data_IF_109126593120
#
_entry.id   IF_109126593120
#
_cell.length_a   1.000
_cell.length_b   1.000
_cell.length_c   1.000
_cell.angle_alpha   90.00
_cell.angle_beta   90.00
_cell.angle_gamma   90.00
#
_symmetry.space_group_name_H-M   'P 1'
#
loop_
_entity.id
_entity.type
_entity.pdbx_description
1 polymer ?
#
# COMPACT_ATOMS: atom_id res chain seq x y z
N UNK A 1 18.95 12.22 1.99
CA UNK A 1 18.48 11.81 0.92
C UNK A 1 18.53 13.14 -0.23
N UNK A 2 20.22 13.05 -0.83
CA UNK A 2 20.10 13.66 -1.93
C UNK A 2 21.05 13.17 -2.91
N UNK A 3 21.44 11.77 -3.39
CA UNK A 3 22.40 11.21 -3.46
C UNK A 3 22.14 11.23 -4.86
N UNK A 4 21.32 11.57 -5.64
CA UNK A 4 20.75 11.45 -6.87
C UNK A 4 19.94 12.78 -7.03
N UNK A 5 20.98 13.55 -8.89
CA UNK A 5 19.80 14.60 -9.00
C UNK A 5 18.26 14.55 -8.92
N UNK A 6 16.91 15.42 -8.92
CA UNK A 6 15.73 15.16 -8.83
C UNK A 6 15.50 15.06 -10.38
N UNK A 7 14.67 14.29 -10.25
CA UNK A 7 13.67 13.71 -11.64
C UNK A 7 12.13 14.20 -11.50
N UNK A 8 11.64 14.18 -12.56
CA UNK A 8 9.97 14.63 -11.96
C UNK A 8 9.72 13.13 -11.60
N UNK A 9 8.75 12.56 -10.31
CA UNK A 9 8.14 12.09 -10.32
C UNK A 9 6.92 11.62 -11.36
N UNK A 10 6.71 10.56 -11.35
CA UNK A 10 5.53 10.16 -12.64
C UNK A 10 4.19 10.06 -12.39
N UNK A 11 3.36 10.02 -12.90
CA UNK A 11 2.07 9.99 -13.07
C UNK A 11 1.63 8.80 -12.29
N UNK A 12 1.10 8.37 -11.14
CA UNK A 12 -0.17 7.02 -11.10
C UNK A 12 -0.97 6.96 -12.25
N UNK A 13 -0.94 6.40 -13.23
CA UNK A 13 -1.68 6.21 -14.04
C UNK A 13 -2.41 4.34 -14.12
N UNK A 14 -1.59 3.44 -13.82
CA UNK A 14 -1.69 2.05 -13.68
C UNK A 14 -3.19 1.75 -12.88
N UNK A 15 -3.90 0.73 -13.53
CA UNK A 15 -5.17 0.28 -12.43
C UNK A 15 -4.86 -0.52 -11.61
N UNK A 16 -3.54 -1.09 -10.90
CA UNK A 16 -3.22 -1.66 -9.97
C UNK A 16 -2.05 -1.34 -9.18
N UNK A 17 -1.44 -1.67 -7.91
CA UNK A 17 -1.03 -1.27 -7.07
C UNK A 17 0.33 -1.50 -7.75
N UNK A 18 0.77 -2.86 -8.34
CA UNK A 18 2.22 -3.77 -8.75
C UNK A 18 2.12 -2.88 -10.05
N UNK A 19 0.98 -2.41 -10.85
CA UNK A 19 1.77 -1.54 -12.18
C UNK A 19 2.19 0.01 -11.72
N UNK A 20 1.33 0.68 -10.44
CA UNK A 20 1.78 2.07 -10.48
C UNK A 20 3.48 1.56 -9.30
N UNK A 21 3.80 0.36 -8.86
CA UNK A 21 4.97 0.38 -8.05
C UNK A 21 5.93 0.07 -9.20
N UNK A 22 5.31 -0.73 -10.45
CA UNK A 22 6.49 -0.75 -11.65
C UNK A 22 6.62 0.25 -12.10
N UNK A 23 6.07 1.06 -12.49
CA UNK A 23 6.18 2.79 -13.33
C UNK A 23 7.05 3.40 -12.58
N UNK A 24 6.60 4.10 -11.34
CA UNK A 24 7.40 4.37 -10.10
C UNK A 24 9.31 3.94 -10.01
N UNK A 25 9.18 2.79 -10.00
CA UNK A 25 10.94 2.17 -10.02
C UNK A 25 11.12 2.31 -11.42
N UNK A 26 10.87 1.76 -12.40
CA UNK A 26 11.50 2.09 -13.45
C UNK A 26 11.68 3.51 -13.76
N UNK A 27 10.54 4.40 -13.70
CA UNK A 27 11.22 5.73 -13.96
C UNK A 27 12.47 6.17 -12.97
N UNK A 28 12.24 5.59 -11.88
CA UNK A 28 14.16 6.15 -11.33
C UNK A 28 14.79 5.33 -11.78
N UNK A 29 14.84 4.11 -12.24
CA UNK A 29 16.18 3.40 -12.99
C UNK A 29 16.28 4.17 -14.10
N UNK A 30 15.33 4.71 -15.03
CA UNK A 30 15.70 4.90 -16.44
C UNK A 30 16.37 6.60 -16.05
N UNK A 31 15.91 7.25 -15.16
CA UNK A 31 16.59 8.65 -14.47
C UNK A 31 18.13 8.42 -14.31
N UNK A 32 17.82 7.63 -13.18
CA UNK A 32 19.64 7.64 -12.63
C UNK A 32 20.56 6.57 -13.28
N UNK A 33 19.80 5.34 -13.94
CA UNK A 33 20.67 4.57 -14.08
C UNK A 33 21.01 3.47 -13.51
N UNK A 34 20.25 3.35 -12.37
CA UNK A 34 21.03 2.85 -10.89
C UNK A 34 19.72 1.61 -10.85
N UNK A 35 19.52 0.10 -10.03
CA UNK A 35 18.53 -0.26 -9.71
C UNK A 35 17.31 0.74 -8.94
N UNK A 36 16.33 0.42 -8.58
CA UNK A 36 15.25 1.09 -7.78
C UNK A 36 14.56 0.29 -7.30
N UNK A 37 14.25 0.74 -5.93
CA UNK A 37 12.77 -0.32 -5.83
C UNK A 37 11.71 1.18 -5.16
N UNK A 38 10.70 0.80 -5.54
CA UNK A 38 9.66 1.75 -5.24
C UNK A 38 8.01 0.49 -4.55
N UNK A 39 7.22 1.82 -3.96
CA UNK A 39 5.65 0.58 -3.87
C UNK A 39 4.56 1.23 -3.96
N UNK A 40 3.40 0.19 -4.25
CA UNK A 40 2.44 1.43 -4.61
C UNK A 40 1.66 0.81 -3.04
N UNK A 41 0.60 1.43 -2.37
CA UNK A 41 -0.06 0.72 -1.42
C UNK A 41 -1.69 1.94 -1.35
N UNK A 42 -2.52 0.47 -0.50
CA UNK A 42 -3.72 1.51 -0.48
C UNK A 42 -4.66 0.22 0.41
N UNK A 43 -5.78 1.07 0.54
CA UNK A 43 -6.94 -0.14 0.99
C UNK A 43 -8.00 -0.18 0.10
N UNK A 44 -8.30 -1.62 -0.17
CA UNK A 44 -9.68 -2.53 -1.18
C UNK A 44 -10.51 -2.83 -0.32
N UNK A 45 -11.67 -2.48 -0.33
CA UNK A 45 -13.54 -3.07 -0.11
C UNK A 45 -13.98 -3.98 -0.98
N UNK A 46 -14.36 -5.03 -0.42
CA UNK A 46 -14.64 -5.97 -1.07
C UNK A 46 -15.92 -5.82 -1.79
N UNK A 47 -16.82 -5.26 -1.14
CA UNK A 47 -18.07 -4.46 -1.49
C UNK A 47 -18.52 -3.41 -2.52
N UNK A 48 -17.09 -2.77 -2.27
CA UNK A 48 -16.90 -1.57 -3.13
C UNK A 48 -16.22 -2.25 -4.68
N UNK A 49 -15.83 -3.65 -4.93
CA UNK A 49 -14.95 -4.20 -5.91
C UNK A 49 -13.64 -3.95 -5.85
N UNK A 50 -13.20 -4.03 -4.39
CA UNK A 50 -11.67 -3.23 -4.53
C UNK A 50 -11.21 -2.00 -4.34
N UNK A 51 -12.18 -1.27 -4.61
CA UNK A 51 -11.94 0.40 -4.69
C UNK A 51 -12.05 0.28 -2.86
N UNK A 52 -11.51 1.55 -2.49
CA UNK A 52 -10.73 3.02 -3.17
C UNK A 52 -9.45 2.42 -4.15
N UNK A 53 -9.14 1.33 -3.74
CA UNK A 53 -7.39 0.52 -4.77
C UNK A 53 -6.84 1.46 -4.76
N UNK A 54 -6.00 1.76 -5.78
CA UNK A 54 -5.15 3.12 -6.42
C UNK A 54 -5.09 4.27 -6.03
N UNK A 55 -6.89 4.64 -5.98
CA UNK A 55 -7.30 6.04 -5.57
C UNK A 55 -7.48 5.97 -4.26
N UNK A 56 -6.57 5.41 -3.03
CA UNK A 56 -7.11 5.45 -1.52
C UNK A 56 -6.62 6.57 -1.08
N UNK A 57 -5.18 7.39 -1.55
CA UNK A 57 -5.12 8.52 -1.02
C UNK A 57 -5.81 9.61 -1.41
N UNK A 58 -6.46 9.28 -2.40
CA UNK A 58 -7.64 10.83 -3.41
C UNK A 58 -9.10 10.14 -3.26
N UNK A 59 -9.79 9.25 -2.72
CA UNK A 59 -10.96 8.51 -2.69
C UNK A 59 -11.98 9.72 -2.43
N UNK A 60 -11.78 10.71 -1.66
CA UNK A 60 -12.78 11.77 -1.51
C UNK A 60 -12.46 12.81 -2.68
N UNK A 61 -11.47 12.85 -3.32
CA UNK A 61 -11.11 13.90 -4.53
C UNK A 61 -9.51 13.99 -4.55
N UNK A 62 -8.78 15.24 -4.91
CA UNK A 62 -7.47 15.22 -5.49
C UNK A 62 -6.93 15.66 -4.44
N UNK A 63 -7.40 17.20 -3.74
CA UNK A 63 -7.48 17.75 -2.69
C UNK A 63 -7.96 17.68 -1.33
N UNK A 64 -8.45 15.85 -1.05
CA UNK A 64 -8.95 15.61 0.40
C UNK A 64 -7.64 14.92 1.20
N UNK A 65 -8.21 14.82 2.43
CA UNK A 65 -6.97 14.44 3.76
C UNK A 65 -7.90 13.12 3.73
N UNK A 66 -7.29 12.64 5.27
CA UNK A 66 -7.54 11.22 5.34
C UNK A 66 -8.88 11.33 6.23
N UNK A 67 -9.57 12.21 7.02
CA UNK A 67 -10.70 12.66 7.42
C UNK A 67 -11.45 12.47 5.96
N UNK A 68 -11.87 13.10 5.22
CA UNK A 68 -12.36 12.92 4.20
C UNK A 68 -12.55 11.91 3.44
N UNK A 69 -11.82 11.27 2.98
CA UNK A 69 -11.48 9.45 2.80
C UNK A 69 -12.09 9.19 3.37
N UNK A 70 -11.83 9.06 4.58
CA UNK A 70 -13.00 8.29 5.94
C UNK A 70 -14.26 8.34 6.00
N UNK A 71 -14.67 9.70 5.96
CA UNK A 71 -16.00 9.70 5.89
C UNK A 71 -16.90 9.47 4.73
N UNK A 72 -16.31 9.40 3.40
CA UNK A 72 -16.92 9.22 2.51
C UNK A 72 -16.95 7.40 2.53
N UNK A 73 -15.90 6.81 3.04
CA UNK A 73 -16.20 5.17 2.66
C UNK A 73 -17.20 4.98 3.84
N UNK A 74 -17.04 5.73 5.00
CA UNK A 74 -18.16 4.78 5.93
C UNK A 74 -19.29 5.57 5.27
N UNK A 75 -19.98 6.87 4.71
CA UNK A 75 -21.18 6.92 4.25
C UNK A 75 -21.38 6.12 2.74
N UNK A 76 -20.36 5.28 2.41
CA UNK A 76 -20.55 4.59 1.27
C UNK A 76 -21.68 3.18 1.71
N UNK A 77 -20.26 2.93 3.07
CA UNK A 77 -21.06 1.57 3.79
C UNK A 77 -21.97 1.84 5.02
N UNK A 78 -23.04 2.80 5.30
CA UNK A 78 -23.86 2.79 6.11
C UNK A 78 -24.44 2.37 6.69
N UNK A 79 -25.23 1.05 5.55
CA UNK A 79 -26.23 -0.10 5.45
C UNK A 79 -25.77 -1.30 4.86
N UNK A 80 -23.88 -1.32 4.57
CA UNK A 80 -23.54 -2.55 4.58
C UNK A 80 -23.52 -3.04 5.53
N UNK A 81 -23.97 -4.29 6.15
CA UNK A 81 -24.03 -5.40 7.25
C UNK A 81 -22.66 -5.37 7.47
N UNK A 82 -22.16 -5.45 8.86
CA UNK A 82 -20.68 -6.31 9.66
C UNK A 82 -19.60 -6.84 8.34
N UNK A 83 -20.37 -8.18 7.98
CA UNK A 83 -20.33 -9.48 7.69
C UNK A 83 -19.99 -9.32 6.22
N UNK A 84 -20.26 -8.27 5.44
CA UNK A 84 -20.38 -7.42 4.30
C UNK A 84 -19.13 -6.71 3.87
N UNK A 85 -18.63 -6.41 5.43
CA UNK A 85 -17.26 -5.42 5.35
C UNK A 85 -15.47 -5.60 4.97
N UNK A 86 -15.97 -6.79 4.45
CA UNK A 86 -14.57 -7.15 4.31
C UNK A 86 -13.54 -6.60 3.47
N UNK A 87 -12.15 -6.15 3.63
CA UNK A 87 -11.50 -4.98 3.63
C UNK A 87 -9.54 -5.84 3.30
N UNK A 88 -8.96 -4.66 2.47
CA UNK A 88 -7.38 -5.67 2.34
C UNK A 88 -6.86 -4.13 2.41
N UNK A 89 -5.89 -4.02 3.37
CA UNK A 89 -4.72 -3.19 2.71
C UNK A 89 -3.59 -4.22 2.02
N UNK A 90 -3.19 -3.60 0.78
CA UNK A 90 -2.31 -4.10 0.01
C UNK A 90 -0.94 -3.46 -0.21
N UNK A 91 -0.17 -3.56 -0.28
CA UNK A 91 1.05 -3.15 -1.07
C UNK A 91 2.01 -3.91 -1.92
N UNK A 92 2.24 -3.54 -3.13
CA UNK A 92 3.17 -3.86 -4.13
C UNK A 92 4.22 -3.55 -3.80
N UNK A 93 5.59 -3.79 -3.84
CA UNK A 93 7.18 -3.74 -3.85
C UNK A 93 7.80 -3.85 -5.42
N UNK A 94 8.16 -3.25 -6.00
CA UNK A 94 8.75 -3.43 -7.13
C UNK A 94 10.09 -3.04 -7.30
N UNK A 95 10.98 -4.25 -7.94
CA UNK A 95 12.31 -3.76 -7.71
C UNK A 95 12.79 -3.84 -9.47
N UNK A 96 13.63 -2.87 -10.00
CA UNK A 96 13.96 -2.92 -11.42
C UNK A 96 15.37 -2.91 -11.27
N UNK A 97 16.12 -3.16 -12.49
CA UNK A 97 17.34 -2.65 -12.72
C UNK A 97 17.48 -2.48 -14.30
N UNK A 98 18.90 -1.56 -14.58
CA UNK A 98 18.69 -1.49 -15.92
C UNK A 98 19.24 -2.68 -17.02
N UNK A 99 18.09 -3.06 -17.99
CA UNK A 99 18.09 -4.24 -18.97
C UNK A 99 17.75 -5.47 -18.05
N UNK A 100 17.26 -5.48 -17.37
CA UNK A 100 16.42 -6.47 -16.69
C UNK A 100 14.91 -6.39 -16.29
N UNK A 101 13.81 -7.42 -16.25
CA UNK A 101 12.61 -7.48 -16.30
C UNK A 101 12.36 -6.93 -14.72
N UNK A 102 11.14 -6.12 -14.51
CA UNK A 102 10.83 -6.03 -13.04
C UNK A 102 10.66 -6.90 -12.24
N UNK A 103 10.57 -7.15 -11.33
CA UNK A 103 10.39 -8.11 -10.02
C UNK A 103 9.36 -7.31 -8.98
N UNK A 104 8.32 -7.82 -8.77
CA UNK A 104 7.32 -7.66 -8.71
C UNK A 104 6.85 -8.31 -6.39
N UNK A 105 7.02 -7.78 -5.47
CA UNK A 105 6.12 -8.24 -4.83
C UNK A 105 5.42 -7.69 -3.79
N UNK A 106 4.61 -8.63 -3.47
CA UNK A 106 3.11 -8.42 -2.78
C UNK A 106 2.89 -8.37 -1.22
N UNK A 107 2.20 -7.90 -0.34
CA UNK A 107 1.86 -7.94 0.95
C UNK A 107 0.53 -7.36 0.92
N UNK A 108 -0.28 -8.63 1.75
CA UNK A 108 -1.76 -8.42 2.09
C UNK A 108 -1.82 -8.71 3.58
N UNK A 109 -2.60 -7.41 4.36
CA UNK A 109 -3.26 -7.30 5.63
C UNK A 109 -4.48 -7.59 5.78
N UNK A 110 -5.41 -8.54 5.77
CA UNK A 110 -6.64 -9.32 5.73
C UNK A 110 -7.50 -8.62 7.19
N UNK A 111 -9.03 -7.99 7.01
CA UNK A 111 -9.66 -7.06 7.60
C UNK A 111 -10.87 -6.99 7.17
N UNK A 112 -11.75 -5.78 7.79
CA UNK A 112 -12.96 -5.27 7.55
C UNK A 112 -12.77 -4.25 8.29
N UNK A 113 -13.61 -2.99 7.49
CA UNK A 113 -13.99 -1.75 7.68
C UNK A 113 -14.78 -1.61 9.09
N UNK A 114 -14.17 -0.73 10.22
CA UNK A 114 -15.55 -0.55 11.62
C UNK A 114 -16.40 0.26 10.63
N UNK A 115 -17.66 0.21 11.62
CA UNK A 115 -18.79 0.95 11.34
C UNK A 115 -18.24 2.66 11.96
N UNK A 116 -17.22 2.74 12.57
CA UNK A 116 -16.52 4.33 13.25
C UNK A 116 -15.34 4.17 13.47
N UNK A 117 -14.64 5.21 13.24
CA UNK A 117 -13.36 5.75 13.42
C UNK A 117 -12.78 5.06 15.06
N UNK A 118 -11.63 4.38 15.40
CA UNK A 118 -10.78 4.32 16.96
C UNK A 118 -9.58 4.41 16.25
N UNK A 119 -8.86 5.00 18.26
CA UNK A 119 -7.32 4.78 17.99
C UNK A 119 -6.91 6.15 17.71
N UNK A 120 -6.04 6.22 17.74
CA UNK A 120 -5.17 8.51 17.57
C UNK A 120 -3.69 8.12 16.85
N UNK A 121 -3.35 6.56 16.58
CA UNK A 121 -2.43 6.50 15.76
C UNK A 121 -2.56 6.37 14.13
N UNK A 122 -1.32 6.02 13.45
CA UNK A 122 -1.15 5.59 12.42
C UNK A 122 -1.99 6.69 11.16
N UNK A 123 -2.22 6.39 10.39
CA UNK A 123 -2.81 8.02 9.04
C UNK A 123 -3.70 7.11 8.00
N UNK A 124 -4.09 7.82 7.39
CA UNK A 124 -5.18 7.35 6.23
C UNK A 124 -6.38 6.47 6.91
N UNK A 125 -6.67 5.41 6.56
CA UNK A 125 -7.73 4.24 6.92
C UNK A 125 -7.24 3.42 7.98
N UNK A 126 -6.40 3.86 8.70
CA UNK A 126 -5.52 3.17 10.00
C UNK A 126 -7.23 3.10 11.31
N UNK A 127 -7.66 4.06 11.18
CA UNK A 127 -8.73 4.78 12.33
C UNK A 127 -10.12 3.68 11.92
N UNK A 128 -10.32 3.10 10.62
CA UNK A 128 -11.36 2.25 10.15
C UNK A 128 -11.05 1.00 9.79
N UNK A 129 -9.39 0.73 10.00
CA UNK A 129 -9.44 -1.04 9.66
C UNK A 129 -9.42 -1.86 10.71
N UNK A 130 -9.93 -2.58 10.93
CA UNK A 130 -9.32 -3.84 11.75
C UNK A 130 -9.31 -5.01 10.95
N UNK A 131 -7.94 -5.56 11.47
CA UNK A 131 -7.27 -6.61 11.08
C UNK A 131 -7.70 -8.08 11.42
N UNK A 132 -8.13 -9.18 10.20
CA UNK A 132 -8.40 -10.24 11.03
C UNK A 132 -7.77 -11.03 12.40
N UNK A 133 -8.16 -11.42 13.35
CA UNK A 133 -7.70 -12.05 14.79
C UNK A 133 -7.68 -10.62 15.48
N UNK A 134 -7.81 -9.60 14.97
CA UNK A 134 -7.44 -8.39 16.01
C UNK A 134 -9.08 -7.55 16.23
N UNK A 135 -9.26 -6.99 17.69
CA UNK A 135 -10.48 -6.73 18.10
C UNK A 135 -10.67 -4.85 18.03
N UNK A 136 -8.94 -4.94 17.99
CA UNK A 136 -8.82 -3.42 17.98
C UNK A 136 -8.70 -2.81 16.35
N UNK A 137 -8.65 -1.31 15.54
CA UNK A 137 -8.10 -0.77 14.30
C UNK A 137 -6.84 -0.85 14.30
N UNK A 138 -5.88 -0.84 12.97
CA UNK A 138 -4.89 -0.71 13.14
C UNK A 138 -4.06 0.97 13.77
N UNK A 139 -4.88 1.46 14.01
CA UNK A 139 -4.88 3.17 14.66
C UNK A 139 -4.29 2.69 16.14
N UNK A 140 -5.28 1.72 16.49
CA UNK A 140 -4.89 1.31 18.23
C UNK A 140 -4.21 0.10 18.98
N UNK A 141 -3.69 -0.09 17.37
CA UNK A 141 -2.44 -1.51 18.01
C UNK A 141 -0.97 -0.60 18.00
N UNK A 142 -0.16 -1.52 18.80
CA UNK A 142 1.00 -0.47 19.18
C UNK A 142 1.87 -0.93 17.80
N UNK A 143 2.78 0.04 17.94
CA UNK A 143 3.94 -0.18 16.56
C UNK A 143 4.31 -1.03 16.28
N UNK A 144 4.91 -2.21 16.94
CA UNK A 144 5.40 -3.45 16.77
C UNK A 144 4.49 -4.36 16.11
N UNK A 145 3.09 -4.44 17.11
CA UNK A 145 2.58 -5.15 16.38
C UNK A 145 1.92 -4.83 15.10
N UNK A 146 1.48 -3.67 14.84
CA UNK A 146 0.95 -3.56 13.53
C UNK A 146 2.11 -3.62 12.52
N UNK A 147 3.66 -3.39 12.57
CA UNK A 147 4.84 -3.69 11.95
C UNK A 147 4.94 -5.47 11.39
N UNK A 148 4.61 -6.34 12.48
CA UNK A 148 4.32 -7.71 12.32
C UNK A 148 3.20 -8.19 11.58
N UNK A 149 2.22 -7.57 11.35
CA UNK A 149 1.18 -8.00 10.43
C UNK A 149 0.81 -6.93 9.05
N UNK A 150 1.56 -5.67 9.36
CA UNK A 150 1.71 -5.38 8.28
C UNK A 150 2.07 -5.50 6.80
N UNK A 151 0.62 -4.98 5.54
CA UNK A 151 1.03 -5.12 4.67
C UNK A 151 2.20 -4.82 4.17
N UNK A 152 2.87 -3.36 4.03
CA UNK A 152 3.84 -3.45 3.98
C UNK A 152 5.48 -4.25 4.40
N UNK A 153 5.22 -4.38 5.97
CA UNK A 153 6.29 -5.80 6.49
C UNK A 153 6.38 -6.75 5.92
N UNK A 154 5.12 -7.17 5.40
CA UNK A 154 5.26 -8.58 4.26
C UNK A 154 5.66 -8.04 3.09
N UNK A 155 5.29 -7.19 1.99
CA UNK A 155 5.74 -6.93 1.01
C UNK A 155 7.45 -6.91 1.07
N UNK A 156 8.04 -6.02 2.17
CA UNK A 156 9.53 -5.81 2.12
C UNK A 156 10.24 -7.12 2.86
N UNK A 157 9.62 -8.18 3.76
CA UNK A 157 10.07 -9.11 3.67
C UNK A 157 9.88 -10.15 2.61
N UNK A 158 9.24 -10.10 1.47
CA UNK A 158 8.88 -10.88 0.62
C UNK A 158 10.15 -10.07 -0.86
N UNK A 159 10.21 -8.71 -0.89
CA UNK A 159 11.35 -8.35 -1.77
C UNK A 159 12.53 -8.42 -1.78
N UNK A 160 12.80 -8.36 -0.24
CA UNK A 160 14.14 -8.17 0.45
C UNK A 160 15.31 -8.75 -0.08
N UNK A 161 15.13 -10.28 -0.15
CA UNK A 161 15.91 -11.15 -0.38
C UNK A 161 15.94 -11.17 -2.27
N UNK A 162 15.27 -10.96 -2.63
CA UNK A 162 15.51 -10.78 -4.38
C UNK A 162 16.55 -9.74 -4.62
N UNK A 163 16.21 -8.03 -3.90
CA UNK A 163 17.00 -7.08 -3.77
C UNK A 163 18.92 -7.33 -3.71
N UNK A 164 18.95 -8.35 -2.39
CA UNK A 164 20.12 -8.81 -1.84
C UNK A 164 20.14 -9.82 -3.06
N UNK A 165 20.22 -11.08 -3.31
CA UNK A 165 20.72 -11.87 -4.30
C UNK A 165 21.23 -10.95 -5.64
N UNK A 166 19.95 -10.16 -6.15
CA UNK A 166 20.44 -8.96 -7.26
C UNK A 166 21.84 -8.31 -6.79
N UNK A 167 21.78 -7.99 -6.04
CA UNK A 167 23.12 -6.97 -6.02
C UNK A 167 24.77 -7.59 -5.37
N UNK A 168 24.79 -8.58 -4.77
CA UNK A 168 25.76 -9.21 -4.33
C UNK A 168 26.03 -10.58 -5.37
N UNK A 169 24.98 -10.69 -6.20
CA UNK A 169 24.87 -11.46 -7.56
C UNK A 169 24.95 -12.96 -7.37
N UNK A 170 24.54 -13.34 -5.75
CA UNK A 170 23.91 -14.42 -5.95
C UNK A 170 22.66 -14.93 -6.33
N UNK A 171 22.17 -15.07 -7.64
CA UNK A 171 21.82 -15.34 -8.61
C UNK A 171 20.88 -17.23 -7.95
N UNK A 172 19.53 -17.25 -7.69
CA UNK A 172 19.10 -18.61 -7.08
C UNK A 172 18.99 -19.76 -8.13
#
# INVERSE_FOLDING_TARGET
>A
LADVAPYPEPAETEPSFAGNAVLKAQACTEATGWPALADDSGITVDVLNGMPGVRSARWAGPECDDRANNELLLRQLSDVASERRGAQFRCAMAFTRPGSEPVVREGVMAGSVASEPAGAGGFGYDPLFRPDGETATTAELPPERKDEISHRGKAIRAIVPVVVAALTGQED
#
